data_IF_857067238099
#
_entry.id   IF_857067238099
#
_cell.length_a   1.000
_cell.length_b   1.000
_cell.length_c   1.000
_cell.angle_alpha   90.00
_cell.angle_beta   90.00
_cell.angle_gamma   90.00
#
_symmetry.space_group_name_H-M   'P 1'
#
loop_
_entity.id
_entity.type
_entity.pdbx_description
1 polymer ?
#
# COMPACT_ATOMS: atom_id res chain seq x y z
N UNK A 1 13.92 20.61 -12.39
CA UNK A 1 13.83 19.13 -11.78
C UNK A 1 13.25 18.36 -12.71
N UNK A 2 12.00 18.74 -13.48
CA UNK A 2 11.25 17.91 -14.29
C UNK A 2 11.79 18.41 -16.05
N UNK A 3 12.06 19.78 -16.31
CA UNK A 3 12.48 20.37 -18.02
C UNK A 3 13.90 20.53 -17.36
N UNK A 4 14.66 19.81 -16.77
CA UNK A 4 16.46 20.20 -16.72
C UNK A 4 16.95 21.03 -15.56
N UNK A 5 16.22 21.88 -14.59
CA UNK A 5 16.44 23.15 -14.04
C UNK A 5 16.45 22.85 -12.55
N UNK A 6 17.15 22.14 -12.03
CA UNK A 6 16.95 21.80 -10.56
C UNK A 6 17.90 21.13 -9.92
N UNK A 7 18.24 21.14 -8.70
CA UNK A 7 19.51 20.34 -7.64
C UNK A 7 19.32 19.31 -7.75
N UNK A 8 20.71 18.70 -7.61
CA UNK A 8 20.87 17.05 -7.24
C UNK A 8 20.33 16.73 -6.44
N UNK A 9 19.90 17.35 -5.19
CA UNK A 9 19.05 17.15 -4.05
C UNK A 9 17.67 16.85 -4.76
N UNK A 10 17.06 18.41 -4.79
CA UNK A 10 15.60 17.75 -5.32
C UNK A 10 15.46 16.69 -6.38
N UNK A 11 16.21 16.57 -7.15
CA UNK A 11 16.23 15.57 -7.99
C UNK A 11 16.23 14.13 -7.36
N UNK A 12 16.92 14.19 -6.73
CA UNK A 12 17.05 12.97 -5.92
C UNK A 12 15.86 12.39 -4.75
N UNK A 13 15.16 13.80 -4.03
CA UNK A 13 14.29 13.56 -3.53
C UNK A 13 12.95 13.39 -3.95
N UNK A 14 13.06 13.79 -5.16
CA UNK A 14 11.41 13.41 -6.53
C UNK A 14 11.38 12.06 -6.76
N UNK A 15 12.86 12.00 -7.27
CA UNK A 15 12.38 10.69 -7.84
C UNK A 15 12.84 9.72 -7.42
N UNK A 16 13.63 9.42 -5.98
CA UNK A 16 14.11 8.33 -4.72
C UNK A 16 12.86 8.29 -3.41
N UNK A 17 11.42 9.26 -3.43
CA UNK A 17 11.14 9.05 -2.68
C UNK A 17 9.51 9.39 -2.66
N UNK A 18 9.36 10.70 -3.37
CA UNK A 18 7.64 11.38 -3.85
C UNK A 18 7.32 10.35 -4.44
N UNK A 19 8.20 10.48 -6.18
CA UNK A 19 8.23 9.49 -7.09
C UNK A 19 7.69 8.05 -7.20
N UNK A 20 8.06 7.39 -5.97
CA UNK A 20 7.54 5.80 -6.15
C UNK A 20 6.28 6.31 -4.85
N UNK A 21 6.27 7.01 -3.97
CA UNK A 21 5.52 6.99 -3.02
C UNK A 21 3.94 7.47 -3.64
N UNK A 22 3.87 8.42 -4.75
CA UNK A 22 2.66 8.66 -5.63
C UNK A 22 2.34 7.13 -6.33
N UNK A 23 3.08 6.58 -7.10
CA UNK A 23 2.90 5.86 -7.95
C UNK A 23 2.65 4.65 -6.90
N UNK A 24 2.95 4.06 -5.85
CA UNK A 24 2.45 3.01 -5.40
C UNK A 24 1.03 3.51 -4.33
N UNK A 25 0.66 4.80 -3.99
CA UNK A 25 -0.82 5.24 -3.71
C UNK A 25 -1.82 4.99 -4.79
N UNK A 26 -1.16 5.31 -6.19
CA UNK A 26 -2.00 5.16 -7.19
C UNK A 26 -2.52 3.79 -7.35
N UNK A 27 -1.54 2.77 -7.54
CA UNK A 27 -1.67 1.51 -7.84
C UNK A 27 -2.45 0.68 -6.58
N UNK A 28 -2.24 1.32 -5.06
CA UNK A 28 -3.02 0.54 -3.87
C UNK A 28 -4.33 1.42 -4.07
N UNK A 29 -4.91 2.61 -4.31
CA UNK A 29 -6.22 3.28 -4.70
C UNK A 29 -6.93 2.51 -5.59
N UNK A 30 -6.45 2.34 -6.93
CA UNK A 30 -6.63 1.52 -7.89
C UNK A 30 -7.26 -0.03 -7.62
N UNK A 31 -6.39 -0.50 -7.15
CA UNK A 31 -6.72 -1.82 -6.12
C UNK A 31 -7.86 -1.65 -5.66
N UNK A 32 -7.87 -1.15 -4.75
CA UNK A 32 -8.64 -0.98 -3.76
C UNK A 32 -10.06 -0.66 -4.35
N UNK A 33 -10.04 -0.12 -5.15
CA UNK A 33 -11.31 0.51 -5.82
C UNK A 33 -11.89 -0.58 -6.66
N UNK A 34 -11.19 -1.21 -7.55
CA UNK A 34 -11.48 -2.64 -8.18
C UNK A 34 -11.96 -3.42 -7.11
N UNK A 35 -11.68 -4.00 -5.99
CA UNK A 35 -12.05 -4.75 -4.99
C UNK A 35 -13.09 -4.07 -4.67
N UNK A 36 -13.62 -2.78 -3.85
CA UNK A 36 -15.02 -2.73 -3.93
C UNK A 36 -15.46 -3.34 -4.76
N UNK A 37 -16.03 -2.12 -5.73
CA UNK A 37 -17.09 -2.53 -6.62
C UNK A 37 -16.92 -3.61 -7.14
N UNK A 38 -16.12 -4.56 -7.34
CA UNK A 38 -16.55 -6.05 -7.44
C UNK A 38 -17.27 -6.69 -6.46
N UNK A 39 -16.52 -6.71 -4.80
CA UNK A 39 -17.55 -7.17 -3.68
C UNK A 39 -18.93 -6.40 -3.75
N UNK A 40 -18.64 -5.08 -3.98
CA UNK A 40 -20.37 -4.68 -3.82
C UNK A 40 -21.76 -4.71 -5.04
N UNK A 41 -20.81 -5.46 -6.20
CA UNK A 41 -21.81 -6.14 -7.41
C UNK A 41 -22.06 -7.33 -6.71
N UNK A 42 -20.78 -8.25 -6.35
CA UNK A 42 -21.46 -9.81 -6.16
C UNK A 42 -21.98 -9.92 -5.24
N UNK A 43 -22.07 -8.68 -4.36
CA UNK A 43 -23.12 -9.31 -3.01
C UNK A 43 -24.26 -8.65 -3.16
N UNK A 44 -24.36 -7.30 -4.00
CA UNK A 44 -25.47 -6.58 -4.66
C UNK A 44 -25.77 -5.63 -3.45
N UNK A 45 -24.17 -5.63 -2.65
CA UNK A 45 -24.73 -4.61 -1.27
C UNK A 45 -23.48 -3.54 -1.45
N UNK A 46 -24.63 -2.32 -1.59
CA UNK A 46 -23.78 -1.13 -1.68
C UNK A 46 -22.78 -0.86 -0.37
N UNK A 47 -22.88 -1.44 0.25
CA UNK A 47 -22.30 -0.86 1.94
C UNK A 47 -21.34 -2.27 2.18
N UNK A 48 -21.59 -2.97 1.34
CA UNK A 48 -19.95 -4.39 1.35
C UNK A 48 -18.64 -3.55 1.44
N UNK A 49 -18.11 -3.63 2.30
CA UNK A 49 -16.50 -3.45 2.18
C UNK A 49 -15.78 -4.42 1.96
N UNK A 50 -14.79 -4.18 1.03
CA UNK A 50 -14.08 -5.83 0.79
C UNK A 50 -13.12 -5.88 1.82
N UNK A 51 -12.53 -4.95 3.06
CA UNK A 51 -12.62 -5.88 4.51
C UNK A 51 -12.96 -7.40 4.96
N UNK A 52 -14.47 -7.45 4.88
CA UNK A 52 -15.37 -8.38 5.49
C UNK A 52 -14.63 -9.50 5.45
N UNK A 53 -13.99 -9.96 4.10
CA UNK A 53 -13.49 -11.50 3.93
C UNK A 53 -12.66 -11.91 4.80
N UNK A 54 -11.97 -11.32 5.36
CA UNK A 54 -11.11 -10.77 6.69
C UNK A 54 -9.51 -10.94 6.12
N UNK A 55 -9.31 -10.86 4.60
CA UNK A 55 -7.89 -10.19 4.11
C UNK A 55 -7.16 -8.86 4.98
N UNK A 56 -7.96 -8.14 5.84
CA UNK A 56 -7.01 -7.06 6.51
C UNK A 56 -6.97 -7.80 7.98
N UNK A 57 -7.32 -8.71 8.26
CA UNK A 57 -7.08 -9.76 9.49
C UNK A 57 -5.91 -10.15 9.32
N UNK A 58 -6.01 -11.26 8.42
CA UNK A 58 -4.52 -12.02 7.74
C UNK A 58 -3.35 -11.28 7.43
N UNK A 59 -3.76 -10.33 7.03
CA UNK A 59 -2.21 -9.58 7.12
C UNK A 59 -1.97 -8.75 7.86
N UNK A 60 -2.70 -8.32 8.99
CA UNK A 60 -1.88 -8.05 9.99
C UNK A 60 -1.49 -8.91 11.12
N UNK A 61 -1.77 -10.19 10.79
CA UNK A 61 -1.23 -11.15 11.38
C UNK A 61 -0.29 -11.44 11.11
N UNK A 62 0.22 -11.68 9.76
CA UNK A 62 1.69 -11.79 8.69
C UNK A 62 2.50 -10.81 9.03
N UNK A 63 2.32 -9.75 9.28
CA UNK A 63 2.57 -8.25 9.31
C UNK A 63 3.46 -8.51 10.83
N UNK A 64 2.91 -8.73 11.85
CA UNK A 64 3.13 -8.69 13.26
C UNK A 64 4.05 -10.19 13.60
N UNK A 65 3.65 -11.38 13.41
CA UNK A 65 4.51 -12.38 13.20
C UNK A 65 5.76 -12.01 12.82
N UNK A 66 6.07 -11.20 11.11
CA UNK A 66 7.58 -11.15 10.86
C UNK A 66 8.31 -10.11 11.39
N UNK A 67 7.04 -9.02 12.00
CA UNK A 67 8.16 -8.51 12.80
C UNK A 67 8.58 -8.55 14.37
N UNK A 68 7.93 -9.60 14.59
CA UNK A 68 8.22 -10.51 15.58
C UNK A 68 9.23 -11.53 15.60
N UNK A 69 9.37 -12.18 14.70
CA UNK A 69 10.54 -13.16 14.35
C UNK A 69 11.70 -12.34 14.30
N UNK A 70 11.60 -11.77 13.44
CA UNK A 70 12.96 -10.50 13.26
C UNK A 70 13.57 -9.68 14.15
N UNK A 71 12.44 -9.25 15.15
CA UNK A 71 12.57 -8.44 16.51
C UNK A 71 13.58 -9.84 17.07
N UNK A 72 13.14 -10.96 17.41
CA UNK A 72 13.48 -12.29 18.17
C UNK A 72 15.27 -12.70 17.50
N UNK A 73 15.32 -12.88 16.31
CA UNK A 73 16.69 -12.66 15.37
C UNK A 73 17.42 -11.46 16.04
N UNK A 74 17.58 -10.31 16.15
CA UNK A 74 18.34 -9.26 16.22
C UNK A 74 18.83 -9.36 17.79
N UNK A 75 17.44 -10.37 18.51
CA UNK A 75 18.75 -10.33 20.22
C UNK A 75 18.96 -11.45 20.51
N UNK A 76 19.15 -12.72 19.20
CA UNK A 76 19.98 -13.84 19.77
C UNK A 76 20.83 -13.65 19.08
#
# INVERSE_FOLDING_TARGET
TLLGNGTKIQNTAIFGIRLPRILLGIFVAAGLAISGGVLQTMTRNELADPGIIGINAGGATAAVLFIQFQTNAYFS
#
